data_IF_493082819061
#
_entry.id   IF_493082819061
#
_cell.length_a   1.000
_cell.length_b   1.000
_cell.length_c   1.000
_cell.angle_alpha   90.00
_cell.angle_beta   90.00
_cell.angle_gamma   90.00
#
_symmetry.space_group_name_H-M   'P 1'
#
loop_
_entity.id
_entity.type
_entity.pdbx_description
1 polymer ?
#
# COMPACT_ATOMS: atom_id res chain seq x y z
N UNK A 1 5.08 10.99 23.97
CA UNK A 1 5.92 10.98 22.78
C UNK A 1 5.28 11.02 21.24
N UNK A 2 4.73 11.95 21.14
CA UNK A 2 4.11 12.52 19.90
C UNK A 2 4.81 11.75 18.67
N UNK A 3 4.78 10.71 18.31
CA UNK A 3 5.14 10.48 16.94
C UNK A 3 4.53 11.67 15.32
N UNK A 4 5.65 11.61 15.03
CA UNK A 4 5.11 13.47 13.97
C UNK A 4 4.55 12.64 12.54
N UNK A 5 3.25 12.57 12.24
CA UNK A 5 2.39 12.29 11.12
C UNK A 5 2.74 13.14 10.08
N UNK A 6 3.82 13.05 9.51
CA UNK A 6 4.08 13.73 8.00
C UNK A 6 4.44 12.98 7.28
N UNK A 7 3.45 12.40 6.81
CA UNK A 7 3.66 11.41 5.51
C UNK A 7 2.80 12.27 4.06
N UNK A 8 3.28 13.52 4.35
CA UNK A 8 3.23 14.46 3.07
C UNK A 8 2.85 13.06 1.89
N UNK A 9 1.47 12.82 1.26
CA UNK A 9 1.69 12.05 0.10
C UNK A 9 2.22 12.31 -0.84
N UNK A 10 3.47 12.39 -1.37
CA UNK A 10 3.95 12.76 -2.55
C UNK A 10 3.29 11.09 -3.24
N UNK A 11 1.73 11.27 -3.46
CA UNK A 11 0.98 10.91 -4.32
C UNK A 11 1.39 11.57 -5.48
N UNK A 12 2.29 11.32 -6.75
CA UNK A 12 2.12 11.62 -7.73
C UNK A 12 0.86 11.39 -8.24
N UNK A 13 -0.30 12.50 -8.55
CA UNK A 13 -1.59 12.40 -8.75
C UNK A 13 -1.01 12.22 -10.47
N UNK A 14 -1.01 10.56 -10.84
CA UNK A 14 -0.93 10.45 -12.05
C UNK A 14 -1.93 11.09 -13.26
N UNK A 15 -3.23 11.66 -12.60
CA UNK A 15 -4.46 12.33 -12.91
C UNK A 15 -3.79 13.56 -13.98
N UNK A 16 -2.90 14.61 -12.93
CA UNK A 16 -2.71 15.78 -13.41
C UNK A 16 -1.12 15.46 -14.30
N UNK A 17 -0.38 14.70 -14.02
CA UNK A 17 0.50 14.47 -15.22
C UNK A 17 -0.17 13.93 -16.59
N UNK A 18 -0.77 13.25 -16.67
CA UNK A 18 -1.63 13.06 -17.90
C UNK A 18 -2.59 14.09 -18.65
N UNK A 19 -3.28 14.98 -17.81
CA UNK A 19 -3.34 16.28 -18.48
C UNK A 19 -2.67 17.72 -18.58
N UNK A 20 -1.43 17.58 -18.36
CA UNK A 20 -0.93 18.41 -18.67
C UNK A 20 0.36 17.69 -20.00
N UNK A 21 0.31 16.86 -20.53
CA UNK A 21 1.33 16.31 -21.52
C UNK A 21 -0.21 16.11 -22.76
N UNK A 22 1.23 16.44 -24.12
CA UNK A 22 0.01 16.75 -25.14
C UNK A 22 -0.18 15.18 -25.61
N UNK A 23 -1.14 14.88 -26.83
CA UNK A 23 -1.74 13.83 -27.37
C UNK A 23 -0.39 12.85 -27.94
N UNK A 24 0.77 13.39 -28.68
CA UNK A 24 1.76 12.64 -28.73
C UNK A 24 3.04 12.13 -27.32
N UNK A 25 2.90 12.92 -26.12
CA UNK A 25 3.87 12.47 -25.26
C UNK A 25 2.62 11.78 -24.42
N UNK A 26 1.68 11.72 -24.37
CA UNK A 26 0.61 10.81 -23.68
C UNK A 26 0.62 9.41 -24.02
N UNK A 27 0.98 9.15 -25.76
CA UNK A 27 1.32 8.09 -26.19
C UNK A 27 2.72 7.44 -26.58
N UNK A 28 3.49 8.34 -26.15
CA UNK A 28 4.87 7.72 -25.51
C UNK A 28 5.07 7.33 -24.37
N UNK A 29 4.55 7.66 -23.10
CA UNK A 29 4.30 7.73 -22.12
C UNK A 29 3.52 6.65 -21.45
N UNK A 30 2.90 6.16 -22.16
CA UNK A 30 1.36 4.71 -22.40
C UNK A 30 2.46 3.85 -23.17
N UNK A 31 3.78 3.84 -24.11
CA UNK A 31 4.34 3.19 -24.33
C UNK A 31 5.56 2.53 -23.81
N UNK A 32 5.80 3.69 -23.04
CA UNK A 32 7.01 3.60 -22.00
C UNK A 32 6.70 2.47 -20.80
N UNK A 33 5.22 2.58 -20.25
CA UNK A 33 4.13 1.99 -19.09
C UNK A 33 4.06 0.42 -19.24
N UNK A 34 3.59 0.51 -21.10
CA UNK A 34 3.59 -0.81 -21.60
C UNK A 34 4.42 -1.54 -21.73
N UNK A 35 5.83 -1.18 -22.48
CA UNK A 35 6.69 -1.76 -22.11
C UNK A 35 7.42 -2.04 -20.77
N UNK A 36 7.43 -1.35 -19.75
CA UNK A 36 7.86 -1.77 -18.44
C UNK A 36 6.88 -3.08 -17.95
N UNK A 37 5.90 -2.95 -17.99
CA UNK A 37 4.40 -3.47 -17.58
C UNK A 37 4.71 -4.98 -18.45
N UNK A 38 5.37 -5.48 -19.61
CA UNK A 38 5.99 -6.68 -20.19
C UNK A 38 7.13 -6.60 -19.58
N UNK A 39 8.21 -6.18 -19.05
CA UNK A 39 9.30 -6.26 -18.46
C UNK A 39 8.70 -7.28 -17.24
N UNK A 40 8.24 -6.22 -16.62
CA UNK A 40 7.75 -6.89 -15.28
C UNK A 40 7.24 -8.03 -15.35
N UNK A 41 5.60 -8.24 -16.32
CA UNK A 41 5.24 -9.74 -16.19
C UNK A 41 6.07 -10.74 -16.75
N UNK A 42 7.20 -10.58 -17.84
CA UNK A 42 7.87 -11.39 -18.55
C UNK A 42 9.33 -12.17 -17.65
N UNK A 43 9.19 -11.11 -16.65
CA UNK A 43 10.59 -11.66 -15.39
C UNK A 43 9.90 -12.46 -14.51
N UNK A 44 8.99 -12.30 -13.90
CA UNK A 44 8.53 -13.01 -12.99
C UNK A 44 7.97 -14.40 -12.85
N UNK A 45 7.39 -14.41 -14.38
CA UNK A 45 7.44 -15.69 -14.90
C UNK A 45 8.52 -16.53 -15.37
N UNK A 46 9.22 -16.59 -15.79
CA UNK A 46 10.89 -16.75 -16.56
C UNK A 46 11.49 -17.24 -15.29
N UNK A 47 11.32 -16.60 -13.90
CA UNK A 47 11.84 -17.61 -12.68
C UNK A 47 11.73 -18.80 -12.36
N UNK A 48 9.60 -18.91 -11.92
CA UNK A 48 9.48 -20.07 -11.99
C UNK A 48 9.61 -21.31 -12.49
N UNK A 49 9.52 -20.89 -13.79
CA UNK A 49 9.56 -21.68 -15.19
C UNK A 49 10.64 -22.37 -15.33
N UNK A 50 11.72 -21.36 -14.86
CA UNK A 50 13.55 -21.98 -14.53
C UNK A 50 13.79 -22.75 -13.68
N UNK A 51 13.18 -22.83 -12.92
CA UNK A 51 12.80 -23.65 -11.49
C UNK A 51 13.20 -25.13 -11.55
N UNK A 52 13.94 -26.11 -10.98
CA UNK A 52 13.90 -27.32 -10.82
C UNK A 52 12.62 -27.72 -10.43
N UNK A 53 11.97 -28.82 -10.54
CA UNK A 53 10.62 -29.69 -10.45
C UNK A 53 10.70 -29.43 -8.73
N UNK A 54 11.67 -30.09 -8.21
CA UNK A 54 11.47 -29.70 -6.49
C UNK A 54 11.87 -28.82 -6.16
N UNK A 55 12.42 -27.49 -6.80
CA UNK A 55 13.16 -26.02 -5.91
C UNK A 55 10.96 -25.39 -6.14
N UNK A 56 10.39 -25.94 -7.39
CA UNK A 56 9.18 -25.45 -7.71
C UNK A 56 8.18 -25.32 -6.87
N UNK A 57 7.78 -26.93 -6.36
CA UNK A 57 7.08 -27.54 -5.90
C UNK A 57 7.61 -26.74 -4.16
N UNK A 58 8.36 -26.49 -3.46
CA UNK A 58 9.09 -25.73 -2.49
C UNK A 58 8.19 -24.63 -2.57
N UNK A 59 8.72 -23.86 -3.36
CA UNK A 59 8.31 -22.60 -3.59
C UNK A 59 7.00 -22.46 -4.39
N UNK A 60 5.92 -23.18 -4.52
CA UNK A 60 4.30 -23.27 -4.80
C UNK A 60 4.03 -23.76 -2.86
N UNK A 61 4.44 -24.72 -2.00
CA UNK A 61 3.70 -24.43 -0.72
C UNK A 61 4.55 -23.18 0.37
N UNK A 62 5.44 -22.64 0.17
CA UNK A 62 5.50 -21.09 0.58
C UNK A 62 4.99 -20.55 0.19
N UNK A 63 4.50 -20.29 -1.04
CA UNK A 63 3.28 -19.62 -1.40
C UNK A 63 1.68 -19.49 -0.87
N UNK A 64 1.46 -20.88 -0.57
CA UNK A 64 0.25 -20.83 0.19
C UNK A 64 0.41 -21.05 1.22
N UNK A 65 1.37 -21.08 2.21
CA UNK A 65 2.04 -20.58 3.91
C UNK A 65 1.64 -19.15 3.81
N UNK A 66 1.87 -18.57 2.78
CA UNK A 66 2.27 -16.76 2.68
C UNK A 66 1.04 -16.26 2.42
N UNK A 67 -0.31 -17.04 2.10
CA UNK A 67 -1.57 -17.16 2.13
C UNK A 67 -1.98 -16.95 2.89
N UNK A 68 -1.75 -18.55 3.55
CA UNK A 68 -2.20 -18.18 5.29
C UNK A 68 -2.40 -17.70 6.48
N UNK A 69 -1.25 -17.15 5.98
CA UNK A 69 -0.18 -15.80 7.01
C UNK A 69 -0.70 -14.56 6.64
N UNK A 70 -1.24 -13.79 5.09
CA UNK A 70 -1.90 -12.79 4.78
C UNK A 70 -2.95 -12.59 5.44
N UNK A 71 -3.83 -13.98 5.45
CA UNK A 71 -5.44 -13.68 5.56
C UNK A 71 -5.28 -13.91 7.50
N UNK A 72 -3.78 -14.16 8.36
CA UNK A 72 -4.13 -13.85 9.70
C UNK A 72 -4.18 -12.24 9.82
N UNK A 73 -3.16 -12.10 9.02
CA UNK A 73 -2.88 -10.57 8.83
C UNK A 73 -3.73 -9.35 8.99
N UNK A 74 -4.45 -9.87 7.68
CA UNK A 74 -5.92 -8.96 7.30
C UNK A 74 -6.42 -9.22 8.40
N UNK A 75 -7.34 -10.24 9.19
CA UNK A 75 -7.91 -9.73 10.75
C UNK A 75 -6.92 -9.40 12.01
N UNK A 76 -5.62 -9.15 11.84
CA UNK A 76 -5.17 -8.53 12.48
C UNK A 76 -5.34 -7.14 12.62
N UNK A 77 -5.07 -6.38 11.51
CA UNK A 77 -5.46 -4.86 10.91
C UNK A 77 -6.86 -4.73 11.52
N UNK A 78 -7.79 -5.39 10.87
CA UNK A 78 -9.50 -5.13 11.55
C UNK A 78 -9.44 -5.48 13.16
N UNK A 79 -8.97 -5.89 13.97
CA UNK A 79 -8.61 -6.30 14.80
C UNK A 79 -7.82 -4.61 15.85
N UNK A 80 -7.09 -4.57 15.08
CA UNK A 80 -6.50 -3.16 15.42
C UNK A 80 -7.03 -1.99 15.25
N UNK A 81 -7.97 -1.82 13.49
CA UNK A 81 -8.35 -0.61 13.79
C UNK A 81 -9.79 -0.75 14.49
N UNK A 82 -10.73 -1.48 14.57
CA UNK A 82 -11.53 -1.66 15.60
C UNK A 82 -10.85 -0.97 17.37
N UNK A 83 -10.07 -1.34 17.74
CA UNK A 83 -8.94 -1.03 19.02
C UNK A 83 -9.01 0.47 19.20
N UNK A 84 -8.36 0.58 17.64
CA UNK A 84 -7.67 2.33 17.24
C UNK A 84 -9.11 3.56 17.28
N UNK A 85 -9.92 2.28 16.67
CA UNK A 85 -11.29 3.70 16.60
C UNK A 85 -11.63 3.38 18.06
N UNK A 86 -11.62 2.67 18.85
CA UNK A 86 -12.80 2.41 20.52
C UNK A 86 -11.88 3.52 21.21
N UNK A 87 -9.95 3.78 20.91
CA UNK A 87 -9.41 4.43 21.93
C UNK A 87 -9.51 5.81 21.18
N UNK A 88 -9.52 6.07 20.14
CA UNK A 88 -9.77 7.62 19.76
C UNK A 88 -11.12 7.90 20.47
N UNK A 89 -11.94 7.44 19.98
CA UNK A 89 -13.35 7.57 21.10
C UNK A 89 -13.29 8.77 22.64
N UNK A 90 -12.22 7.34 23.27
CA UNK A 90 -12.05 7.70 24.63
C UNK A 90 -11.24 8.94 24.58
N UNK A 91 -10.73 8.91 23.69
CA UNK A 91 -9.34 10.08 23.39
C UNK A 91 -10.49 11.56 23.44
N UNK A 92 -11.29 11.49 22.50
CA UNK A 92 -11.77 12.53 22.03
C UNK A 92 -12.46 13.51 23.31
N UNK A 93 -12.85 13.36 24.53
CA UNK A 93 -13.11 14.22 25.79
C UNK A 93 -11.53 15.01 26.16
N UNK A 94 -10.97 13.98 26.16
CA UNK A 94 -9.54 15.21 27.04
C UNK A 94 -8.84 16.02 25.20
N UNK A 95 -9.22 16.08 23.90
CA UNK A 95 -8.76 16.73 23.29
C UNK A 95 -9.35 17.79 22.93
N UNK A 96 -11.16 17.25 23.81
CA UNK A 96 -11.88 18.66 23.67
C UNK A 96 -11.12 19.40 24.91
N UNK A 97 -11.37 19.07 26.28
CA UNK A 97 -11.04 19.95 27.09
C UNK A 97 -9.40 20.58 27.33
N UNK A 98 -8.43 19.88 25.96
CA UNK A 98 -7.04 20.70 25.69
C UNK A 98 -7.42 22.13 24.68
N UNK A 99 -8.42 21.73 23.75
CA UNK A 99 -8.98 23.09 22.94
C UNK A 99 -9.70 23.72 23.87
N UNK A 100 -10.45 23.79 25.11
CA UNK A 100 -10.79 24.56 25.65
C UNK A 100 -9.91 25.07 26.64
N UNK A 101 -8.63 24.46 26.97
CA UNK A 101 -8.06 25.09 27.67
C UNK A 101 -7.00 26.13 26.91
N UNK A 102 -6.23 25.95 25.92
CA UNK A 102 -5.53 26.62 24.68
C UNK A 102 -6.46 27.70 24.67
N UNK A 103 -7.89 27.36 24.10
CA UNK A 103 -8.19 28.62 23.62
C UNK A 103 -9.04 29.68 24.72
N UNK A 104 -9.40 29.15 25.42
CA UNK A 104 -9.67 29.98 26.94
C UNK A 104 -11.72 30.43 26.70
N UNK A 105 -12.07 29.12 26.16
CA UNK A 105 -13.22 29.12 25.44
C UNK A 105 -14.32 28.34 26.84
#
# INVERSE_FOLDING_TARGET
MAENNNNNKDTIDFADLASALSAGDKAGLVNVLKNKLQNLAGQHSDILESLTPNVRKRVEALRELQSEHDELEAKFFEERAALEAKYQKLYEPLYTKRYEIVNGV
#
